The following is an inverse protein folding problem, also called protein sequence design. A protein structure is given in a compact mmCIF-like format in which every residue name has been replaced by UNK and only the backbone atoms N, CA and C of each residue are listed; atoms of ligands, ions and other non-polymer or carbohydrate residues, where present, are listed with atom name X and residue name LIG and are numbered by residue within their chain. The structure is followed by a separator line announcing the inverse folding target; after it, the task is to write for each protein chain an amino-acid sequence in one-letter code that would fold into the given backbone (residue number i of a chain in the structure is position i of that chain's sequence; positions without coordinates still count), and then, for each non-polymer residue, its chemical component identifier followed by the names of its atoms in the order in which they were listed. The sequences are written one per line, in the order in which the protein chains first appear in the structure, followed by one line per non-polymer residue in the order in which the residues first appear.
data_IF_757190120492
#
_entry.id   IF_757190120492
#
_cell.length_a   1.000
_cell.length_b   1.000
_cell.length_c   1.000
_cell.angle_alpha   90.00
_cell.angle_beta   90.00
_cell.angle_gamma   90.00
#
_symmetry.space_group_name_H-M   'P 1'
#
loop_
_entity.id
_entity.type
_entity.pdbx_description
1 polymer ?
#
# COMPACT_ATOMS: atom_id res chain seq x y z
N UNK A 1 16.48 -27.94 8.89
CA UNK A 1 16.37 -27.64 7.26
C UNK A 1 14.92 -27.01 7.85
N UNK A 2 14.85 -25.58 8.28
CA UNK A 2 13.42 -25.18 8.21
C UNK A 2 13.62 -23.85 6.73
N UNK A 3 12.47 -24.21 6.23
CA UNK A 3 11.84 -23.43 5.17
C UNK A 3 11.57 -21.83 5.55
N UNK A 4 12.03 -20.75 5.98
CA UNK A 4 11.50 -19.57 5.87
C UNK A 4 10.69 -19.30 4.83
N UNK A 5 9.24 -19.34 5.09
CA UNK A 5 8.29 -19.00 4.34
C UNK A 5 7.98 -17.46 4.53
N UNK A 6 8.62 -16.86 3.29
CA UNK A 6 8.55 -15.39 2.84
C UNK A 6 7.21 -14.93 2.75
N UNK A 7 6.60 -13.64 3.04
CA UNK A 7 5.55 -12.89 2.51
C UNK A 7 5.70 -12.67 1.20
N UNK A 8 4.32 -13.27 0.29
CA UNK A 8 4.32 -12.89 -1.15
C UNK A 8 4.25 -11.07 -1.37
N UNK A 9 4.21 -10.25 -0.77
CA UNK A 9 4.06 -8.82 -0.97
C UNK A 9 5.81 -8.50 -1.03
N UNK A 10 7.18 -9.24 -0.11
CA UNK A 10 8.23 -8.90 0.01
C UNK A 10 9.01 -9.46 -1.52
N UNK A 11 8.37 -10.13 -2.46
CA UNK A 11 8.85 -10.44 -3.71
C UNK A 11 8.74 -9.91 -5.05
N UNK A 12 8.60 -8.42 -4.62
CA UNK A 12 8.86 -7.20 -5.33
C UNK A 12 10.27 -6.70 -5.53
N UNK A 13 11.13 -7.30 -6.14
CA UNK A 13 12.15 -7.07 -6.73
C UNK A 13 12.69 -8.56 -8.13
N UNK A 14 12.78 -8.01 -9.19
CA UNK A 14 12.98 -8.21 -10.95
C UNK A 14 11.54 -8.85 -11.10
N UNK A 15 11.43 -8.52 -12.42
CA UNK A 15 11.35 -8.79 -13.98
C UNK A 15 10.90 -7.57 -14.26
N UNK A 16 11.43 -6.87 -15.05
CA UNK A 16 11.45 -6.12 -16.01
C UNK A 16 12.69 -4.88 -15.86
N UNK A 17 13.51 -5.38 -16.11
CA UNK A 17 14.95 -5.00 -16.17
C UNK A 17 16.09 -5.03 -17.33
N UNK A 18 15.39 -5.14 -18.71
CA UNK A 18 16.44 -4.98 -19.40
C UNK A 18 16.84 -3.64 -19.49
N UNK A 19 17.82 -3.05 -19.77
CA UNK A 19 19.09 -1.69 -19.78
C UNK A 19 18.57 -0.45 -18.61
N UNK A 20 18.93 -0.71 -17.60
CA UNK A 20 20.33 0.57 -17.39
C UNK A 20 20.78 0.78 -16.03
N UNK A 21 22.56 0.49 -15.83
CA UNK A 21 22.95 0.87 -14.97
C UNK A 21 22.65 1.62 -13.87
N UNK A 22 22.90 1.50 -12.87
CA UNK A 22 23.35 2.41 -11.26
C UNK A 22 23.21 3.82 -11.35
N UNK A 23 22.14 4.22 -10.23
CA UNK A 23 22.95 5.10 -9.30
C UNK A 23 22.06 5.03 -8.22
N UNK A 24 22.90 4.68 -6.73
CA UNK A 24 22.28 4.56 -5.55
C UNK A 24 22.01 5.80 -5.06
N UNK A 25 20.92 6.42 -4.80
CA UNK A 25 20.68 7.70 -4.73
C UNK A 25 20.06 7.86 -3.01
N UNK A 26 20.73 8.61 -2.26
CA UNK A 26 20.61 8.60 -1.16
C UNK A 26 19.84 9.34 -0.44
N UNK A 27 18.30 9.39 0.39
CA UNK A 27 17.72 9.54 0.86
C UNK A 27 18.17 9.92 1.87
N UNK A 28 17.90 11.52 2.47
CA UNK A 28 18.61 12.11 4.47
C UNK A 28 17.57 11.51 5.06
N UNK A 29 17.03 10.53 5.15
CA UNK A 29 16.58 10.37 6.66
C UNK A 29 17.88 9.69 7.65
N UNK A 30 17.90 10.37 8.74
CA UNK A 30 18.88 10.24 9.55
C UNK A 30 18.42 8.94 10.34
N UNK A 31 18.95 7.37 10.50
CA UNK A 31 19.11 6.68 11.08
C UNK A 31 20.18 5.79 11.50
N UNK A 32 20.82 5.74 13.07
CA UNK A 32 21.68 4.97 13.49
C UNK A 32 21.62 3.85 13.04
N UNK A 33 23.07 3.09 13.18
CA UNK A 33 23.54 1.90 13.02
C UNK A 33 22.67 0.51 13.18
N UNK A 34 23.18 -0.38 12.61
CA UNK A 34 22.42 -1.67 13.06
C UNK A 34 23.15 -2.61 13.85
N UNK A 35 22.33 -3.08 14.76
CA UNK A 35 22.43 -4.47 15.32
C UNK A 35 21.78 -5.49 15.62
N UNK A 36 21.82 -6.48 14.88
CA UNK A 36 20.98 -7.81 14.89
C UNK A 36 20.41 -8.13 16.20
N UNK A 37 19.21 -8.54 15.41
CA UNK A 37 18.62 -9.43 16.55
C UNK A 37 16.81 -10.36 16.09
N UNK A 38 16.91 -11.32 16.26
CA UNK A 38 15.79 -12.26 15.31
C UNK A 38 14.68 -12.36 16.04
N UNK A 39 13.94 -12.57 15.34
CA UNK A 39 12.36 -13.57 15.80
C UNK A 39 11.50 -12.21 17.09
N UNK A 40 10.06 -11.78 15.99
CA UNK A 40 8.49 -11.57 16.42
C UNK A 40 8.20 -11.54 15.36
N UNK A 41 8.17 -12.35 13.90
CA UNK A 41 7.68 -12.57 13.41
C UNK A 41 5.81 -12.32 13.38
N UNK A 42 5.40 -13.27 14.18
CA UNK A 42 3.73 -13.45 14.44
C UNK A 42 3.21 -12.17 15.19
N UNK A 43 3.95 -11.51 15.50
CA UNK A 43 3.51 -10.09 16.82
C UNK A 43 3.19 -9.27 15.60
N UNK A 44 4.55 -8.71 15.02
CA UNK A 44 4.70 -7.85 13.92
C UNK A 44 3.74 -7.82 12.91
N UNK A 45 3.55 -9.29 12.33
CA UNK A 45 2.65 -9.14 11.22
C UNK A 45 1.02 -8.67 11.66
N UNK A 46 0.91 -9.49 12.75
CA UNK A 46 -0.96 -8.87 13.61
C UNK A 46 -0.77 -7.59 13.77
N UNK A 47 0.26 -6.30 14.10
CA UNK A 47 0.20 -4.77 14.36
C UNK A 47 0.14 -4.33 12.91
N UNK A 48 0.69 -5.05 11.42
CA UNK A 48 0.82 -4.48 10.11
C UNK A 48 -0.66 -4.46 9.99
N UNK A 49 -1.09 -5.86 9.72
CA UNK A 49 -2.24 -6.44 9.61
C UNK A 49 -3.51 -5.39 10.42
N UNK A 50 -3.24 -4.82 11.50
CA UNK A 50 -4.03 -4.20 12.24
C UNK A 50 -3.73 -2.55 11.51
N UNK A 51 -3.00 -2.18 10.81
CA UNK A 51 -2.81 -0.34 10.87
C UNK A 51 -3.41 -0.39 8.96
N UNK A 52 -3.27 -1.80 8.70
CA UNK A 52 -4.24 -1.79 7.47
C UNK A 52 -5.78 -1.42 7.16
N UNK A 53 -6.39 -1.76 8.89
CA UNK A 53 -7.91 -1.99 8.80
C UNK A 53 -8.55 -1.37 8.01
N UNK A 54 -9.81 -1.82 7.15
CA UNK A 54 -10.54 -0.58 6.60
C UNK A 54 -10.15 0.31 5.61
N UNK A 55 -8.98 -0.49 4.66
CA UNK A 55 -8.81 0.38 3.60
C UNK A 55 -9.17 -0.98 2.55
N UNK A 56 -10.23 -0.61 1.66
CA UNK A 56 -10.44 -1.66 0.61
C UNK A 56 -10.11 -1.86 -0.86
N UNK A 57 -9.55 -3.15 -0.83
CA UNK A 57 -9.05 -2.67 -2.48
C UNK A 57 -9.78 -3.79 -3.03
N UNK A 58 -9.76 -3.52 -4.64
CA UNK A 58 -10.78 -4.40 -5.57
C UNK A 58 -10.35 -5.43 -6.43
N UNK A 59 -10.76 -6.94 -6.14
CA UNK A 59 -10.23 -7.72 -7.24
C UNK A 59 -11.48 -8.61 -7.88
N UNK A 60 -11.38 -9.39 -9.06
CA UNK A 60 -12.81 -9.92 -9.84
C UNK A 60 -11.91 -11.52 -9.05
N UNK A 61 -13.72 -12.14 -9.00
CA UNK A 61 -13.90 -13.84 -8.10
C UNK A 61 -15.35 -14.17 -8.88
N UNK A 62 -15.19 -15.45 -8.74
CA UNK A 62 -16.38 -16.16 -9.11
C UNK A 62 -17.63 -15.91 -8.10
N UNK A 63 -18.28 -16.67 -8.24
CA UNK A 63 -19.61 -16.76 -7.11
C UNK A 63 -19.35 -17.00 -5.98
N UNK A 64 -18.29 -18.01 -5.92
CA UNK A 64 -17.98 -18.41 -4.49
C UNK A 64 -17.12 -17.25 -4.19
N UNK A 65 -16.41 -16.50 -4.57
CA UNK A 65 -15.64 -15.08 -4.27
C UNK A 65 -14.07 -15.90 -4.44
N UNK A 66 -13.68 -17.13 -5.54
CA UNK A 66 -12.57 -17.24 -5.43
C UNK A 66 -11.64 -16.87 -6.26
N UNK A 67 -10.63 -16.14 -6.57
CA UNK A 67 -10.24 -15.33 -6.97
C UNK A 67 -9.97 -15.46 -9.03
N UNK A 68 -9.81 -14.61 -9.36
CA UNK A 68 -9.58 -15.01 -10.90
C UNK A 68 -7.99 -14.73 -11.29
N UNK A 69 -7.35 -15.53 -11.60
CA UNK A 69 -5.99 -15.24 -11.70
C UNK A 69 -5.25 -15.22 -13.28
N UNK A 70 -4.14 -14.75 -13.15
CA UNK A 70 -3.89 -14.88 -14.59
C UNK A 70 -2.61 -15.37 -14.51
N UNK A 71 -2.75 -17.27 -15.44
CA UNK A 71 -1.58 -17.80 -15.40
C UNK A 71 -0.56 -17.14 -16.12
N UNK A 72 0.30 -16.85 -15.30
CA UNK A 72 2.00 -17.21 -16.08
C UNK A 72 2.43 -18.13 -17.10
N UNK A 73 2.69 -17.84 -18.76
CA UNK A 73 3.19 -18.48 -19.80
C UNK A 73 3.89 -19.39 -19.30
N UNK A 74 5.03 -18.92 -18.40
CA UNK A 74 5.78 -20.44 -18.27
C UNK A 74 5.05 -21.77 -17.22
N UNK A 75 4.18 -20.75 -16.96
CA UNK A 75 3.40 -21.69 -15.66
C UNK A 75 3.88 -21.79 -14.30
N UNK A 76 4.68 -21.15 -14.00
CA UNK A 76 5.59 -21.16 -12.65
C UNK A 76 4.99 -20.55 -11.46
N UNK A 77 3.88 -19.24 -12.11
CA UNK A 77 3.28 -18.74 -11.08
C UNK A 77 1.82 -18.30 -11.75
N UNK A 78 0.63 -18.15 -10.91
CA UNK A 78 -0.53 -17.07 -10.85
C UNK A 78 -0.51 -16.50 -10.74
N UNK A 79 -0.78 -15.14 -11.24
CA UNK A 79 -1.09 -13.66 -10.61
C UNK A 79 -2.42 -13.33 -10.68
N UNK A 80 -2.93 -12.35 -9.11
CA UNK A 80 -4.15 -12.35 -8.99
C UNK A 80 -3.78 -10.82 -8.94
N UNK A 81 -4.83 -10.06 -9.20
CA UNK A 81 -4.76 -8.33 -9.59
C UNK A 81 -5.52 -7.86 -8.32
N UNK A 82 -5.04 -7.13 -7.92
CA UNK A 82 -5.88 -5.59 -6.23
C UNK A 82 -5.84 -4.36 -7.11
N UNK A 83 -6.86 -3.82 -7.64
CA UNK A 83 -7.03 -2.50 -8.10
C UNK A 83 -7.24 -2.08 -6.57
N UNK A 84 -6.95 -0.65 -6.77
CA UNK A 84 -7.41 0.37 -5.59
C UNK A 84 -8.50 1.02 -6.41
N UNK A 85 -8.83 1.41 -7.37
CA UNK A 85 -9.70 1.50 -8.00
C UNK A 85 -10.88 0.47 -8.30
N UNK A 86 -11.79 1.15 -8.14
CA UNK A 86 -13.49 -0.13 -8.47
C UNK A 86 -13.39 -0.14 -10.27
N UNK A 87 -13.41 1.28 -10.55
CA UNK A 87 -13.34 0.82 -12.38
C UNK A 87 -12.25 -0.05 -13.04
N UNK A 88 -11.00 0.31 -12.13
CA UNK A 88 -9.78 -0.42 -12.69
C UNK A 88 -10.33 -1.75 -12.94
N UNK A 89 -10.88 -2.16 -12.00
CA UNK A 89 -11.18 -3.78 -11.77
C UNK A 89 -12.62 -4.27 -12.38
N UNK A 90 -13.76 -3.04 -12.96
CA UNK A 90 -14.32 -3.41 -13.65
C UNK A 90 -14.11 -3.90 -15.03
N UNK A 91 -13.24 -2.91 -15.55
CA UNK A 91 -12.39 -2.99 -16.44
C UNK A 91 -11.72 -4.32 -16.86
N UNK A 92 -11.06 -4.75 -15.81
CA UNK A 92 -10.63 -6.27 -16.00
C UNK A 92 -11.75 -7.13 -15.83
N UNK A 93 -12.15 -7.44 -15.40
CA UNK A 93 -13.60 -8.10 -14.76
C UNK A 93 -14.57 -7.91 -16.57
N UNK A 94 -14.74 -6.57 -17.08
CA UNK A 94 -14.98 -6.63 -18.77
C UNK A 94 -13.93 -7.45 -19.68
N UNK A 95 -12.24 -7.50 -19.36
CA UNK A 95 -11.16 -8.54 -20.38
C UNK A 95 -12.12 -10.17 -19.91
N UNK A 96 -12.31 -10.13 -18.80
CA UNK A 96 -12.56 -11.52 -18.42
C UNK A 96 -13.36 -12.15 -19.04
N UNK A 97 -14.65 -11.39 -18.84
CA UNK A 97 -16.39 -11.65 -19.50
C UNK A 97 -15.89 -11.95 -20.99
N UNK A 98 -15.27 -11.23 -21.70
CA UNK A 98 -15.06 -11.12 -22.73
C UNK A 98 -14.08 -11.86 -23.94
N UNK A 99 -13.45 -13.16 -22.82
CA UNK A 99 -12.34 -14.24 -23.26
C UNK A 99 -13.33 -15.56 -23.14
N UNK A 100 -13.57 -16.37 -24.63
CA UNK A 100 -14.53 -17.22 -24.39
C UNK A 100 -13.97 -18.17 -23.31
N UNK A 101 -14.69 -19.16 -22.60
CA UNK A 101 -14.32 -20.06 -21.76
C UNK A 101 -13.62 -19.61 -20.28
N UNK A 102 -13.28 -18.70 -20.15
CA UNK A 102 -12.49 -18.23 -19.32
C UNK A 102 -12.80 -18.33 -17.42
N UNK A 103 -14.14 -18.60 -17.18
CA UNK A 103 -14.57 -18.88 -15.95
C UNK A 103 -16.01 -19.47 -16.37
N UNK A 104 -15.61 -20.31 -15.31
CA UNK A 104 -16.80 -21.32 -14.75
C UNK A 104 -17.49 -20.53 -13.65
N UNK A 105 -18.88 -20.01 -13.79
CA UNK A 105 -19.56 -18.83 -12.84
C UNK A 105 -19.69 -17.32 -13.20
N UNK A 106 -20.51 -17.17 -12.67
CA UNK A 106 -21.05 -15.55 -12.73
C UNK A 106 -19.60 -14.19 -12.18
N UNK A 107 -18.46 -13.86 -12.60
CA UNK A 107 -17.47 -13.44 -12.44
C UNK A 107 -17.96 -12.21 -11.79
N UNK A 108 -17.59 -11.45 -11.23
CA UNK A 108 -17.64 -10.32 -10.47
C UNK A 108 -16.78 -9.48 -9.62
N UNK A 109 -17.00 -8.14 -9.44
CA UNK A 109 -15.75 -7.64 -8.64
C UNK A 109 -16.11 -7.79 -7.21
N UNK A 110 -15.57 -7.78 -6.35
CA UNK A 110 -15.04 -8.02 -4.98
C UNK A 110 -14.38 -7.29 -4.36
N UNK A 111 -14.94 -6.37 -3.59
CA UNK A 111 -14.65 -5.93 -2.30
C UNK A 111 -13.78 -6.72 -1.59
N UNK A 112 -12.28 -6.55 -1.16
CA UNK A 112 -11.02 -6.71 -0.21
C UNK A 112 -10.56 -6.47 0.60
N UNK A 113 -10.10 -5.83 2.24
CA UNK A 113 -9.49 -5.50 2.92
C UNK A 113 -8.03 -5.54 2.64
N UNK A 114 -7.60 -4.13 2.75
CA UNK A 114 -5.55 -4.73 3.06
C UNK A 114 -5.42 -5.75 3.94
N UNK A 115 -5.60 -5.62 5.06
CA UNK A 115 -5.04 -6.35 6.17
C UNK A 115 -5.76 -7.67 5.91
N UNK A 116 -6.69 -8.04 4.96
CA UNK A 116 -7.09 -9.55 4.76
C UNK A 116 -5.75 -9.97 3.54
N UNK A 117 -5.56 -8.99 2.55
CA UNK A 117 -4.75 -8.78 1.89
C UNK A 117 -3.53 -9.51 2.17
N UNK A 118 -2.76 -8.34 2.96
CA UNK A 118 -1.92 -9.00 3.69
C UNK A 118 -1.94 -10.27 4.38
N UNK A 119 -2.53 -10.70 5.43
CA UNK A 119 -2.58 -12.30 5.45
C UNK A 119 -2.47 -13.25 4.47
N UNK A 120 -2.70 -13.10 3.58
CA UNK A 120 -2.88 -13.91 2.55
C UNK A 120 -1.68 -14.54 2.35
N UNK A 121 -1.70 -15.85 2.48
CA UNK A 121 -0.39 -16.68 1.98
C UNK A 121 -1.10 -17.83 1.64
N UNK A 122 -0.91 -17.90 -0.02
CA UNK A 122 -1.17 -19.02 -1.37
C UNK A 122 0.11 -19.56 -1.71
N UNK A 123 0.21 -20.23 -2.01
CA UNK A 123 1.16 -20.86 -2.95
C UNK A 123 1.51 -21.17 -4.61
N UNK A 124 2.22 -20.89 -4.97
CA UNK A 124 2.12 -20.52 -6.17
C UNK A 124 1.33 -19.39 -7.22
N UNK A 125 0.63 -18.28 -6.51
CA UNK A 125 0.33 -17.38 -6.49
C UNK A 125 1.21 -16.03 -6.10
N UNK A 126 1.05 -15.02 -6.81
CA UNK A 126 1.62 -13.93 -6.80
C UNK A 126 0.49 -12.66 -6.31
N UNK A 127 0.24 -11.94 -5.84
CA UNK A 127 -0.16 -10.64 -5.88
C UNK A 127 0.39 -9.69 -6.44
N UNK A 128 -0.50 -8.38 -7.60
CA UNK A 128 -0.09 -7.35 -8.02
C UNK A 128 -1.13 -6.52 -7.50
N UNK A 129 -0.55 -5.51 -6.32
CA UNK A 129 -1.52 -4.00 -7.20
C UNK A 129 -1.64 -3.34 -8.23
N UNK A 130 -2.64 -2.72 -8.71
CA UNK A 130 -2.92 -1.92 -9.60
C UNK A 130 -3.56 -0.63 -8.89
N UNK A 131 -2.31 0.71 -8.91
CA UNK A 131 -2.42 1.46 -8.14
C UNK A 131 -3.38 2.62 -8.74
N UNK A 132 -3.88 3.53 -8.60
CA UNK A 132 -5.15 4.64 -8.71
C UNK A 132 -3.60 5.60 -9.99
N UNK A 133 -4.13 5.50 -10.86
CA UNK A 133 -3.23 6.37 -11.67
C UNK A 133 -2.86 7.96 -12.25
N UNK A 134 -4.28 8.18 -10.94
CA UNK A 134 -4.63 9.53 -10.73
C UNK A 134 -3.03 9.91 -9.72
N UNK A 135 -3.19 9.24 -9.11
CA UNK A 135 -1.98 9.23 -7.11
C UNK A 135 -0.65 8.72 -7.73
N UNK A 136 -0.46 7.89 -8.86
CA UNK A 136 0.85 7.52 -9.75
C UNK A 136 1.34 8.93 -10.20
N UNK A 137 0.29 9.53 -10.56
CA UNK A 137 0.97 11.22 -11.34
C UNK A 137 1.18 12.39 -10.31
N UNK A 138 0.15 12.22 -9.08
CA UNK A 138 0.55 13.16 -8.14
C UNK A 138 1.97 12.22 -6.95
N UNK A 139 2.16 11.47 -7.47
CA UNK A 139 3.37 10.85 -6.49
C UNK A 139 4.70 11.19 -7.67
N UNK A 140 4.47 11.12 -8.86
CA UNK A 140 5.19 11.49 -9.79
C UNK A 140 5.86 13.26 -9.54
N UNK A 141 4.71 14.12 -9.64
CA UNK A 141 5.05 15.51 -9.51
C UNK A 141 5.29 15.70 -7.77
N UNK A 142 5.39 15.29 -7.21
CA UNK A 142 5.87 15.76 -5.82
C UNK A 142 7.31 14.83 -6.04
N UNK A 143 7.72 13.86 -6.45
CA UNK A 143 8.69 13.18 -6.50
C UNK A 143 10.06 14.34 -7.42
N UNK A 144 9.55 14.98 -8.74
CA UNK A 144 10.05 15.62 -9.86
C UNK A 144 11.17 16.90 -9.45
N UNK A 145 11.83 16.36 -7.56
CA UNK A 145 13.38 16.95 -7.82
C UNK A 145 13.92 16.29 -7.97
N UNK A 146 13.98 15.37 -8.48
CA UNK A 146 15.37 14.14 -9.33
C UNK A 146 15.09 13.05 -10.26
N UNK A 147 13.52 12.36 -10.77
CA UNK A 147 13.96 11.12 -11.27
C UNK A 147 12.86 11.63 -12.60
N UNK A 148 13.79 11.11 -13.55
CA UNK A 148 12.91 10.64 -15.02
C UNK A 148 11.97 9.60 -15.05
N UNK A 149 12.07 8.73 -14.11
CA UNK A 149 11.45 7.08 -13.80
C UNK A 149 10.20 6.95 -13.13
N UNK A 150 8.75 8.00 -13.66
CA UNK A 150 8.01 7.50 -12.82
C UNK A 150 7.73 7.07 -11.24
N UNK A 151 6.94 6.56 -10.89
CA UNK A 151 6.89 6.11 -9.84
C UNK A 151 6.57 4.39 -9.50
N UNK A 152 7.17 3.59 -9.08
CA UNK A 152 7.19 2.17 -8.66
C UNK A 152 6.17 2.07 -6.90
N UNK A 153 5.41 1.11 -7.16
CA UNK A 153 4.00 0.59 -6.23
C UNK A 153 3.48 1.88 -5.99
N UNK A 154 2.53 1.31 -4.93
CA UNK A 154 1.36 1.88 -4.73
C UNK A 154 1.14 3.16 -3.91
N UNK A 155 1.35 4.27 -4.30
CA UNK A 155 1.63 6.10 -3.59
C UNK A 155 1.17 5.88 -2.33
N UNK A 156 1.49 6.18 -0.99
CA UNK A 156 1.14 7.00 0.14
C UNK A 156 1.94 8.16 -0.02
N UNK A 157 1.31 8.94 0.85
CA UNK A 157 1.57 10.40 0.87
C UNK A 157 1.59 10.32 2.42
N UNK A 158 1.89 11.60 3.56
CA UNK A 158 2.41 11.90 4.58
C UNK A 158 2.82 13.07 5.20
N UNK A 159 2.46 13.69 5.91
CA UNK A 159 2.84 15.00 6.40
C UNK A 159 3.61 14.72 8.04
N UNK A 160 4.36 15.54 8.16
CA UNK A 160 4.94 15.85 9.98
C UNK A 160 4.05 16.66 10.68
N UNK A 161 3.39 17.71 10.13
CA UNK A 161 2.24 18.40 10.33
C UNK A 161 0.90 17.95 10.44
N UNK A 162 0.88 16.57 10.24
CA UNK A 162 -0.33 15.86 10.94
C UNK A 162 -0.19 14.72 11.79
N UNK A 163 0.08 14.78 13.06
CA UNK A 163 -0.07 14.06 14.46
C UNK A 163 -1.01 14.41 14.86
N UNK A 164 -1.96 13.18 15.16
CA UNK A 164 -2.94 13.11 16.48
C UNK A 164 -2.78 12.54 17.38
N UNK A 165 -2.83 13.47 18.58
CA UNK A 165 -3.04 12.48 19.93
C UNK A 165 -4.52 11.99 20.55
N UNK A 166 -4.69 10.76 20.67
CA UNK A 166 -6.06 10.24 21.32
C UNK A 166 -5.77 8.58 22.26
N UNK A 167 -6.02 9.25 23.82
CA UNK A 167 -6.09 8.12 24.33
C UNK A 167 -4.63 7.65 24.47
N UNK A 168 -3.93 8.76 24.97
CA UNK A 168 -2.59 9.21 25.66
C UNK A 168 -1.73 7.94 24.64
N UNK A 169 -2.54 7.97 23.30
CA UNK A 169 -1.57 7.37 22.08
C UNK A 169 -1.40 8.31 20.70
N UNK A 170 -0.29 8.05 20.19
CA UNK A 170 0.12 9.26 18.88
C UNK A 170 -0.52 8.28 18.04
N UNK A 171 -0.46 9.11 16.93
CA UNK A 171 -1.10 8.55 15.08
C UNK A 171 -1.01 9.15 14.34
N UNK A 172 0.17 8.77 13.35
CA UNK A 172 0.59 9.29 12.23
C UNK A 172 -0.08 9.09 11.32
N UNK A 173 -0.42 9.48 10.35
CA UNK A 173 -1.82 9.00 9.17
C UNK A 173 -1.09 8.93 8.06
N UNK A 174 -1.32 8.10 7.51
CA UNK A 174 -0.71 7.94 5.94
C UNK A 174 -1.69 7.88 5.08
N UNK A 175 -2.05 8.89 4.04
CA UNK A 175 -3.11 8.64 2.93
C UNK A 175 -2.41 7.86 1.91
N UNK A 176 -3.71 7.35 0.96
CA UNK A 176 -3.86 6.67 -0.08
C UNK A 176 -4.37 7.96 -1.28
N UNK A 177 -4.41 8.59 -1.04
CA UNK A 177 -4.76 9.86 -1.72
C UNK A 177 -4.57 11.22 -1.62
N UNK A 178 -3.45 12.40 -2.04
CA UNK A 178 -3.26 13.58 -2.41
C UNK A 178 -4.06 14.09 -1.43
N UNK A 179 -5.47 14.20 -2.71
CA UNK A 179 -6.51 15.19 -1.87
C UNK A 179 -6.61 15.24 -0.35
N UNK A 180 -6.97 13.77 0.04
CA UNK A 180 -7.40 13.89 0.94
C UNK A 180 -6.42 14.27 2.40
N UNK A 181 -4.85 14.06 2.20
CA UNK A 181 -3.77 14.89 2.96
C UNK A 181 -4.27 16.31 2.54
N UNK A 182 -3.98 16.78 1.21
CA UNK A 182 -4.43 18.28 1.31
C UNK A 182 -5.26 18.99 1.91
N UNK A 183 -6.45 18.21 2.14
CA UNK A 183 -7.76 18.97 2.69
C UNK A 183 -7.05 18.84 4.15
N UNK A 184 -6.98 17.81 4.98
CA UNK A 184 -6.62 17.82 5.81
C UNK A 184 -5.32 18.98 6.47
N UNK A 185 -4.76 19.06 5.64
CA UNK A 185 -3.44 20.54 5.69
C UNK A 185 -4.54 21.42 6.15
N UNK A 186 -5.27 21.62 5.16
CA UNK A 186 -5.69 23.10 4.53
C UNK A 186 -6.07 23.21 6.24
N UNK A 187 -6.82 22.30 6.99
CA UNK A 187 -7.54 22.82 7.97
C UNK A 187 -6.82 23.06 9.51
N UNK A 188 -5.19 22.41 9.60
CA UNK A 188 -4.72 22.86 10.25
C UNK A 188 -3.46 23.50 10.36
N UNK A 189 -3.18 24.35 8.67
CA UNK A 189 -2.38 25.55 8.26
C UNK A 189 -3.17 26.77 7.90
N UNK A 190 -3.17 27.56 9.43
CA UNK A 190 -3.94 28.47 8.85
C UNK A 190 -2.94 29.32 8.31
N UNK A 191 -2.16 29.34 7.72
CA UNK A 191 -1.20 30.46 7.08
C UNK A 191 -0.70 29.72 5.63
N UNK A 192 -1.51 29.08 4.77
CA UNK A 192 -0.67 29.13 3.51
C UNK A 192 -2.11 28.34 2.24
N UNK A 193 -2.61 29.23 1.57
CA UNK A 193 -3.55 29.10 0.65
C UNK A 193 -2.40 28.33 -0.44
N UNK A 194 -2.95 27.16 -0.94
CA UNK A 194 -2.05 26.55 -2.28
C UNK A 194 -1.71 25.84 -2.29
N UNK A 195 -0.14 26.78 -2.38
CA UNK A 195 1.00 25.98 -3.16
C UNK A 195 2.16 25.63 -2.03
N UNK A 196 1.60 26.11 -0.72
CA UNK A 196 2.76 25.54 0.61
C UNK A 196 2.70 24.08 1.12
N UNK A 197 0.86 23.65 0.80
CA UNK A 197 0.80 22.72 0.85
C UNK A 197 1.26 21.64 0.84
N UNK A 198 1.65 21.28 -0.10
CA UNK A 198 2.52 20.43 -1.10
C UNK A 198 4.11 20.39 -0.99
N UNK A 199 4.40 20.84 -0.50
CA UNK A 199 6.06 21.06 0.55
C UNK A 199 5.83 20.64 1.60
N UNK A 200 4.67 20.21 2.09
CA UNK A 200 5.24 19.85 3.76
C UNK A 200 4.46 17.67 2.95
N UNK A 201 4.36 17.48 1.95
CA UNK A 201 3.37 15.93 1.76
C UNK A 201 5.13 15.32 1.36
N UNK A 202 5.62 14.35 2.00
CA UNK A 202 6.19 13.58 1.79
C UNK A 202 5.63 12.29 1.03
N UNK A 203 6.05 11.17 -0.32
CA UNK A 203 5.78 10.60 -1.03
C UNK A 203 6.47 8.88 -0.58
N UNK A 204 5.89 8.12 -0.30
CA UNK A 204 6.35 6.68 0.16
C UNK A 204 5.65 6.10 -0.65
N UNK A 205 6.20 4.38 -1.28
CA UNK A 205 5.38 3.36 -1.71
C UNK A 205 4.57 2.68 0.03
N UNK A 206 3.70 1.87 -0.72
CA UNK A 206 3.23 1.25 0.31
C UNK A 206 3.78 0.06 0.60
N UNK A 207 4.73 -1.17 -0.06
CA UNK A 207 5.11 -1.66 0.30
C UNK A 207 6.52 -1.60 0.68
N UNK A 208 7.24 -0.32 0.80
CA UNK A 208 8.37 -0.19 1.14
C UNK A 208 7.95 0.26 2.97
N UNK A 209 6.92 0.59 3.04
CA UNK A 209 6.58 1.20 4.29
C UNK A 209 5.89 0.29 5.44
N UNK A 210 5.03 -0.97 4.56
CA UNK A 210 4.76 -2.39 5.26
C UNK A 210 6.20 -2.83 5.86
N UNK A 211 7.24 -3.28 4.49
CA UNK A 211 8.47 -3.57 4.98
C UNK A 211 9.41 -3.30 5.73
N UNK A 212 9.42 -2.03 5.82
CA UNK A 212 9.77 -1.21 6.92
C UNK A 212 8.63 -1.10 8.59
N UNK A 213 7.71 -0.90 8.47
CA UNK A 213 7.10 -1.21 9.89
C UNK A 213 7.03 -3.09 10.20
N UNK A 214 7.22 -4.22 9.43
CA UNK A 214 7.42 -5.15 9.98
C UNK A 214 9.18 -5.42 10.45
N UNK A 215 10.12 -5.01 10.00
CA UNK A 215 11.52 -4.90 10.36
C UNK A 215 11.42 -4.20 11.84
N UNK A 216 10.90 -2.91 11.90
CA UNK A 216 11.18 -2.03 12.69
C UNK A 216 11.40 -2.50 14.13
N UNK A 217 12.10 -1.92 14.74
CA UNK A 217 12.12 -2.38 16.57
C UNK A 217 10.87 -1.35 16.88
N UNK A 218 10.59 -1.86 18.38
CA UNK A 218 9.85 -0.78 18.88
C UNK A 218 10.17 0.30 19.75
N UNK A 219 9.02 1.29 19.52
CA UNK A 219 9.83 2.90 20.38
C UNK A 219 10.21 3.97 19.11
N UNK A 220 10.31 3.71 17.67
CA UNK A 220 10.63 4.00 16.39
C UNK A 220 9.89 5.04 16.06
N UNK A 221 8.18 4.81 16.16
CA UNK A 221 7.45 5.23 15.65
C UNK A 221 6.53 4.82 14.65
N UNK A 222 7.28 3.49 13.90
CA UNK A 222 6.37 2.83 13.48
C UNK A 222 4.93 2.29 13.27
N UNK A 223 5.15 2.30 15.16
CA UNK A 223 4.01 1.57 15.74
C UNK A 223 3.21 2.80 15.72
N UNK A 224 3.30 3.82 15.33
CA UNK A 224 2.40 5.01 15.18
C UNK A 224 1.61 5.47 14.21
N UNK A 225 1.56 4.10 12.76
CA UNK A 225 1.30 4.66 11.61
C UNK A 225 0.01 4.21 11.47
N UNK A 226 -1.04 4.55 10.89
CA UNK A 226 -2.52 4.48 10.27
C UNK A 226 -2.47 4.61 9.12
N UNK A 227 -2.95 3.86 8.39
CA UNK A 227 -3.22 4.03 6.97
C UNK A 227 -4.74 4.80 7.19
N UNK A 228 -4.96 5.44 6.00
CA UNK A 228 -6.25 6.58 6.36
C UNK A 228 -7.25 5.81 4.75
N UNK A 229 -8.14 5.35 4.87
CA UNK A 229 -8.96 5.26 3.55
C UNK A 229 -8.98 6.02 3.22
N UNK A 230 -9.27 5.67 1.67
CA UNK A 230 -9.34 6.68 0.24
C UNK A 230 -10.51 7.39 0.69
N UNK A 231 -10.60 8.92 0.70
CA UNK A 231 -11.95 9.48 1.00
C UNK A 231 -12.16 9.62 2.21
N UNK A 232 -11.49 8.99 3.46
CA UNK A 232 -11.86 9.33 4.88
C UNK A 232 -10.96 10.50 5.68
N UNK A 233 -11.96 11.34 6.46
CA UNK A 233 -10.74 12.06 7.63
C UNK A 233 -9.88 10.66 8.64
N UNK A 234 -8.85 11.30 9.01
CA UNK A 234 -8.28 10.63 9.61
C UNK A 234 -8.97 10.64 11.13
N UNK A 235 -9.55 11.90 11.40
CA UNK A 235 -10.69 11.44 12.87
C UNK A 235 -11.37 10.89 12.81
N UNK A 236 -12.25 11.05 11.63
CA UNK A 236 -13.07 9.53 11.52
C UNK A 236 -12.92 8.49 11.86
N UNK A 237 -11.51 7.88 10.85
CA UNK A 237 -10.82 6.60 10.67
C UNK A 237 -10.34 5.87 11.96
N UNK A 238 -10.18 7.11 13.05
CA UNK A 238 -9.18 6.84 14.06
C UNK A 238 -10.21 6.80 14.99
N UNK A 239 -11.23 7.39 15.27
CA UNK A 239 -12.93 7.00 16.11
C UNK A 239 -13.23 5.45 15.96
N UNK A 240 -14.00 5.29 14.58
CA UNK A 240 -13.83 3.64 13.72
C UNK A 240 -12.64 2.58 14.81
N UNK A 241 -11.61 3.01 13.93
CA UNK A 241 -10.77 1.80 14.37
C UNK A 241 -10.15 1.64 16.36
N UNK A 242 -10.37 2.58 17.19
CA UNK A 242 -10.71 2.60 18.35
C UNK A 242 -11.46 2.45 19.50
N UNK A 243 -12.85 2.48 18.99
CA UNK A 243 -13.90 1.74 19.40
C UNK A 243 -13.31 0.72 20.41
N UNK A 244 -14.18 0.75 21.54
CA UNK A 244 -14.02 -0.49 22.48
C UNK A 244 -14.69 -1.76 21.88
#
# INVERSE_FOLDING_TARGET
MESGLSNPFLSITALIQQHSRKVAAAFPWNFASLSQQQQNSNLGSSRVAKSLTGTSVYTVGNSDNEFVLISDPEGLKSIGLLCFRHQDAQAFLAQVKSRRGAVRGAAKVVPITLDQVYMLKVEGIAFRFVPDPVQIQNAAELKASGIKDGFDGVPVFQSDLLVVKKKNKRYCPIYFRKEDIEKELSMVSRSSRGAGLSQHIMVGSLEDVLKRMEVSEKNTGWEDLIFIPPGKSHSQHINEVTKP
#
